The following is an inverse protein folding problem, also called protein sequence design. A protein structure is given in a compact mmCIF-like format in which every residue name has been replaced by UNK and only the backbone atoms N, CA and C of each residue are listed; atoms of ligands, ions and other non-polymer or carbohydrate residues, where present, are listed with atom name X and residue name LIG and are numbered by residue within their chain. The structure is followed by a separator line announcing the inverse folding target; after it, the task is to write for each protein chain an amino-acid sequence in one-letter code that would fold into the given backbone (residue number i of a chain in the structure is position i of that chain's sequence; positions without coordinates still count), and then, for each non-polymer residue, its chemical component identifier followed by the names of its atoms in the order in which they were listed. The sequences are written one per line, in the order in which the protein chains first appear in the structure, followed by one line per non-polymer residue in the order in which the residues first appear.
data_IF_269059825855
#
_entry.id   IF_269059825855
#
_cell.length_a   1.000
_cell.length_b   1.000
_cell.length_c   1.000
_cell.angle_alpha   90.00
_cell.angle_beta   90.00
_cell.angle_gamma   90.00
#
_symmetry.space_group_name_H-M   'P 1'
#
loop_
_entity.id
_entity.type
_entity.pdbx_description
1 polymer ?
#
# COMPACT_ATOMS: atom_id res chain seq x y z
N UNK A 1 -6.02 -7.52 -37.49
CA UNK A 1 -6.94 -8.80 -36.52
C UNK A 1 -5.87 -9.39 -35.46
N UNK A 2 -4.27 -9.85 -35.77
CA UNK A 2 -3.45 -9.84 -34.14
C UNK A 2 -3.59 -8.80 -33.53
N UNK A 3 -3.10 -7.54 -33.73
CA UNK A 3 -3.38 -6.27 -32.50
C UNK A 3 -5.23 -6.62 -31.47
N UNK A 4 -5.83 -6.61 -32.47
CA UNK A 4 -7.21 -7.30 -31.09
C UNK A 4 -7.19 -8.08 -30.69
N UNK A 5 -6.01 -9.25 -30.64
CA UNK A 5 -6.17 -10.37 -29.98
C UNK A 5 -5.06 -10.34 -28.89
N UNK A 6 -3.90 -10.13 -29.39
CA UNK A 6 -3.06 -9.50 -28.36
C UNK A 6 -3.30 -8.71 -26.90
N UNK A 7 -4.08 -7.54 -27.38
CA UNK A 7 -4.79 -6.92 -26.00
C UNK A 7 -6.02 -7.72 -25.30
N UNK A 8 -6.78 -8.69 -25.52
CA UNK A 8 -7.79 -9.24 -25.22
C UNK A 8 -7.35 -10.62 -25.36
N UNK A 9 -6.43 -11.44 -25.26
CA UNK A 9 -6.87 -12.89 -25.43
C UNK A 9 -6.81 -13.38 -24.39
N UNK A 10 -6.27 -12.73 -22.89
CA UNK A 10 -6.41 -13.61 -21.72
C UNK A 10 -7.22 -12.66 -21.07
N UNK A 11 -8.31 -12.13 -21.51
CA UNK A 11 -9.18 -11.01 -21.01
C UNK A 11 -9.17 -9.79 -20.64
N UNK A 12 -10.55 -9.04 -20.36
CA UNK A 12 -10.73 -7.74 -20.74
C UNK A 12 -9.76 -7.55 -20.04
N UNK A 13 -9.59 -5.56 -19.97
CA UNK A 13 -8.42 -4.73 -19.46
C UNK A 13 -8.83 -4.52 -18.07
N UNK A 14 -9.72 -4.78 -17.47
CA UNK A 14 -10.39 -4.87 -15.88
C UNK A 14 -10.28 -6.45 -15.82
N UNK A 15 -10.59 -7.27 -16.45
CA UNK A 15 -10.35 -8.74 -15.65
C UNK A 15 -9.07 -8.77 -15.48
N UNK A 16 -8.24 -8.76 -16.19
CA UNK A 16 -6.41 -8.95 -16.30
C UNK A 16 -5.64 -8.68 -14.98
N UNK A 17 -6.21 -7.46 -14.43
CA UNK A 17 -5.79 -6.50 -13.33
C UNK A 17 -6.65 -7.03 -12.05
N UNK A 18 -7.95 -7.18 -11.82
CA UNK A 18 -8.68 -7.78 -11.12
C UNK A 18 -7.58 -9.20 -10.98
N UNK A 19 -7.61 -10.14 -11.94
CA UNK A 19 -6.75 -11.17 -11.55
C UNK A 19 -5.59 -11.40 -10.86
N UNK A 20 -4.64 -10.32 -11.57
CA UNK A 20 -3.66 -10.00 -10.93
C UNK A 20 -3.72 -9.82 -9.31
N UNK A 21 -4.42 -8.69 -8.69
CA UNK A 21 -5.16 -8.23 -7.08
C UNK A 21 -5.51 -9.73 -6.49
N UNK A 22 -6.02 -10.66 -7.73
CA UNK A 22 -6.43 -12.13 -6.63
C UNK A 22 -5.78 -12.72 -6.87
N UNK A 23 -4.75 -13.23 -7.20
CA UNK A 23 -3.30 -13.53 -7.13
C UNK A 23 -2.04 -13.02 -6.05
N UNK A 24 -2.52 -11.62 -6.02
CA UNK A 24 -1.70 -11.30 -4.60
C UNK A 24 -2.66 -11.51 -3.20
N UNK A 25 -3.97 -11.51 -3.41
CA UNK A 25 -4.81 -12.12 -2.35
C UNK A 25 -4.26 -13.36 -1.57
N UNK A 26 -4.58 -14.02 -2.72
CA UNK A 26 -4.50 -15.98 -2.55
C UNK A 26 -2.60 -16.01 -2.68
N UNK A 27 -1.73 -15.76 -2.64
CA UNK A 27 -0.86 -15.43 -2.02
C UNK A 27 -0.48 -14.79 -0.60
N UNK A 28 -1.26 -14.15 -0.23
CA UNK A 28 -0.90 -13.33 0.96
C UNK A 28 0.07 -11.95 0.74
N UNK A 29 0.86 -12.14 -0.58
CA UNK A 29 1.47 -10.71 -0.84
C UNK A 29 0.57 -9.34 -0.36
N UNK A 30 -0.66 -9.76 -0.21
CA UNK A 30 -1.57 -8.18 -0.27
C UNK A 30 -1.54 -8.07 1.19
N UNK A 31 -1.31 -8.81 2.45
CA UNK A 31 -1.14 -8.48 3.55
C UNK A 31 0.02 -8.36 4.10
N UNK A 32 1.25 -8.98 3.11
CA UNK A 32 1.98 -8.51 3.71
C UNK A 32 2.71 -7.22 3.44
N UNK A 33 2.13 -6.75 2.14
CA UNK A 33 2.36 -5.04 1.68
C UNK A 33 1.13 -4.13 2.45
N UNK A 34 -0.03 -4.61 3.58
CA UNK A 34 -0.42 -3.51 4.19
C UNK A 34 -0.18 -3.52 5.64
N UNK A 35 0.63 -4.70 6.07
CA UNK A 35 1.34 -4.70 6.83
C UNK A 35 2.08 -3.72 6.94
N UNK A 36 3.43 -3.88 6.03
CA UNK A 36 4.35 -2.90 5.45
C UNK A 36 4.01 -1.38 6.07
N UNK A 37 2.66 -1.05 5.65
CA UNK A 37 2.17 0.05 5.68
C UNK A 37 1.42 0.85 6.83
N UNK A 38 1.04 -0.44 7.72
CA UNK A 38 0.40 -0.36 8.94
C UNK A 38 1.51 -0.25 9.99
N UNK A 39 3.31 -0.75 9.65
CA UNK A 39 4.47 -0.82 10.57
C UNK A 39 4.47 0.93 10.69
N UNK A 40 4.41 0.89 9.35
CA UNK A 40 4.77 2.98 9.75
C UNK A 40 3.78 3.29 9.86
N UNK A 41 2.77 3.54 9.96
CA UNK A 41 1.21 4.13 10.33
C UNK A 41 1.16 4.11 12.03
N UNK A 42 1.83 2.97 12.59
CA UNK A 42 2.09 2.82 14.11
C UNK A 42 2.80 3.26 14.63
N UNK A 43 4.09 3.82 13.87
CA UNK A 43 5.08 4.23 15.16
C UNK A 43 4.82 5.97 15.28
N UNK A 44 3.39 6.30 15.18
CA UNK A 44 2.82 7.67 14.97
C UNK A 44 0.98 7.91 15.68
N UNK A 45 0.78 8.76 16.42
CA UNK A 45 -0.72 9.15 16.58
C UNK A 45 -0.52 10.51 16.23
N UNK A 46 -2.05 10.86 16.64
CA UNK A 46 -2.04 12.21 16.65
C UNK A 46 -1.32 13.15 17.53
N UNK A 47 -0.85 12.39 18.79
CA UNK A 47 0.22 13.47 19.66
C UNK A 47 1.46 13.27 19.17
N UNK A 48 1.66 13.02 18.31
CA UNK A 48 3.70 12.58 17.88
C UNK A 48 4.16 11.25 17.73
N UNK A 49 5.35 11.29 17.79
CA UNK A 49 6.27 10.00 17.00
C UNK A 49 5.63 8.73 18.96
N UNK A 50 5.95 8.01 18.64
CA UNK A 50 5.58 6.88 19.34
C UNK A 50 7.19 5.97 19.43
N UNK A 51 7.85 5.91 18.25
CA UNK A 51 9.30 5.42 17.73
C UNK A 51 10.43 6.66 18.91
N UNK A 52 11.21 5.21 19.54
CA UNK A 52 11.72 5.39 20.88
C UNK A 52 13.33 6.27 20.09
N UNK A 53 13.56 6.31 18.96
CA UNK A 53 14.52 6.85 17.99
C UNK A 53 13.88 8.09 17.18
N UNK A 54 12.76 7.99 17.44
CA UNK A 54 12.12 9.95 16.66
C UNK A 54 12.23 11.00 17.66
N UNK A 55 12.22 12.06 17.28
CA UNK A 55 12.11 13.20 18.63
C UNK A 55 10.70 14.14 18.36
N UNK A 56 9.77 14.30 19.23
CA UNK A 56 8.59 15.02 19.13
C UNK A 56 8.85 16.29 19.03
N UNK A 57 7.94 16.91 18.34
CA UNK A 57 8.18 18.61 18.25
C UNK A 57 7.43 19.51 18.46
N UNK A 58 7.09 19.15 19.70
CA UNK A 58 5.74 19.98 20.49
C UNK A 58 6.46 21.11 21.09
N UNK A 59 7.96 20.36 21.91
CA UNK A 59 8.51 22.37 21.97
C UNK A 59 9.26 23.07 21.48
N UNK A 60 9.45 22.83 20.07
CA UNK A 60 10.03 23.10 18.47
C UNK A 60 9.21 24.02 17.89
N UNK A 61 7.89 23.31 17.81
CA UNK A 61 6.54 24.01 17.39
C UNK A 61 6.59 25.47 17.29
N UNK A 62 7.29 26.13 16.01
CA UNK A 62 6.58 27.65 15.72
C UNK A 62 5.56 27.88 15.66
N UNK A 63 4.69 27.04 15.99
CA UNK A 63 2.21 27.08 15.65
C UNK A 63 2.45 27.21 17.20
N UNK A 64 1.64 27.98 17.41
CA UNK A 64 1.12 28.03 18.56
C UNK A 64 -0.09 26.41 19.12
#
# INVERSE_FOLDING_TARGET
RHELYEINYSGSHEEIRRYALFGALGSGQYDRWKQFAETCMAEYDLDGWKAKDLVNTSGLSALP
#
